data_IF_339327065733
#
_entry.id   IF_339327065733
#
_cell.length_a   1.000
_cell.length_b   1.000
_cell.length_c   1.000
_cell.angle_alpha   90.00
_cell.angle_beta   90.00
_cell.angle_gamma   90.00
#
_symmetry.space_group_name_H-M   'P 1'
#
loop_
_entity.id
_entity.type
_entity.pdbx_description
1 polymer ?
#
# COMPACT_ATOMS: atom_id res chain seq x y z
N UNK A 1 2.25 5.45 -16.62
CA UNK A 1 0.68 4.69 -16.15
C UNK A 1 -0.35 5.51 -17.14
N UNK A 2 -1.11 4.06 -17.10
CA UNK A 2 -1.97 3.13 -18.44
C UNK A 2 -3.34 4.50 -18.25
N UNK A 3 -3.34 5.24 -17.15
CA UNK A 3 -4.95 6.26 -17.14
C UNK A 3 -4.36 7.80 -16.24
N UNK A 4 -5.20 8.74 -16.45
CA UNK A 4 -5.01 9.99 -15.86
C UNK A 4 -5.54 8.98 -14.01
N UNK A 5 -5.92 8.35 -13.66
CA UNK A 5 -6.41 7.93 -12.17
C UNK A 5 -5.29 7.42 -11.79
N UNK A 6 -4.50 7.16 -12.38
CA UNK A 6 -3.10 6.40 -11.90
C UNK A 6 -2.10 7.62 -11.28
N UNK A 7 -1.96 8.59 -11.87
CA UNK A 7 -1.52 9.72 -11.11
C UNK A 7 -1.88 10.19 -9.97
N UNK A 8 -1.37 10.19 -9.11
CA UNK A 8 -1.69 10.61 -7.68
C UNK A 8 -0.15 10.95 -6.58
N UNK A 9 -0.78 12.21 -5.83
CA UNK A 9 0.09 12.23 -4.83
C UNK A 9 -0.24 11.75 -3.68
N UNK A 10 0.85 11.16 -3.01
CA UNK A 10 0.41 10.95 -1.79
C UNK A 10 1.16 11.00 -0.59
N UNK A 11 0.73 11.80 0.72
CA UNK A 11 1.60 12.22 1.40
C UNK A 11 2.86 10.74 1.71
N UNK A 12 4.11 11.36 1.98
CA UNK A 12 5.29 10.59 2.64
C UNK A 12 5.20 10.60 4.13
N UNK A 13 5.16 9.27 4.54
CA UNK A 13 5.08 8.85 5.78
C UNK A 13 6.20 8.79 6.34
N UNK A 14 6.60 9.24 7.66
CA UNK A 14 7.83 9.41 8.05
C UNK A 14 9.27 7.88 8.07
N UNK A 15 8.54 7.05 8.57
CA UNK A 15 8.91 5.76 8.20
C UNK A 15 9.47 5.37 6.59
N UNK A 16 8.71 5.79 5.83
CA UNK A 16 9.15 5.92 4.28
C UNK A 16 9.90 6.46 4.27
N UNK A 17 10.01 7.81 4.58
CA UNK A 17 10.68 8.76 4.65
C UNK A 17 12.40 8.62 4.60
N UNK A 18 12.32 8.02 6.22
CA UNK A 18 14.08 7.66 6.68
C UNK A 18 13.91 6.48 5.78
N UNK A 19 13.24 5.18 5.62
CA UNK A 19 13.75 4.46 4.48
C UNK A 19 14.74 4.45 3.13
N UNK A 20 14.42 5.58 2.37
CA UNK A 20 13.96 5.82 1.56
C UNK A 20 15.58 7.03 1.20
N UNK A 21 15.31 7.68 1.91
CA UNK A 21 17.12 8.52 2.15
C UNK A 21 18.18 7.55 3.19
N UNK A 22 17.91 6.42 4.01
CA UNK A 22 18.85 5.18 4.18
C UNK A 22 19.25 4.69 2.69
N UNK A 23 17.78 4.30 1.86
CA UNK A 23 18.56 3.56 0.84
C UNK A 23 19.46 4.47 -0.66
N UNK A 24 19.42 6.12 -0.42
CA UNK A 24 19.97 6.83 -1.30
C UNK A 24 21.19 6.87 -0.92
N UNK A 25 21.24 6.47 0.52
CA UNK A 25 22.95 6.44 1.12
C UNK A 25 23.42 5.26 0.84
N UNK A 26 23.09 4.29 0.46
CA UNK A 26 23.70 3.07 0.28
C UNK A 26 24.07 3.19 -1.71
N UNK A 27 22.94 3.92 -2.24
CA UNK A 27 23.19 3.91 -3.50
C UNK A 27 24.59 4.91 -3.46
N UNK A 28 24.81 5.77 -2.84
CA UNK A 28 25.87 6.68 -3.16
C UNK A 28 26.56 6.31 -2.90
N UNK A 29 26.60 5.63 -1.52
CA UNK A 29 28.08 4.16 -1.47
C UNK A 29 28.54 3.01 -2.27
N UNK A 30 27.62 2.61 -2.79
CA UNK A 30 27.80 1.77 -3.98
C UNK A 30 28.64 2.61 -5.16
N UNK A 31 28.43 3.47 -5.28
CA UNK A 31 28.72 4.25 -6.65
C UNK A 31 29.83 4.67 -6.42
N UNK A 32 30.07 5.03 -5.34
CA UNK A 32 31.87 5.58 -4.73
C UNK A 32 32.74 3.92 -5.20
N UNK A 33 32.09 2.79 -4.38
CA UNK A 33 32.84 1.54 -4.26
C UNK A 33 32.84 0.83 -5.67
N UNK A 34 31.68 0.98 -6.61
CA UNK A 34 31.93 0.42 -7.85
C UNK A 34 32.44 0.96 -9.11
N UNK A 35 32.79 2.49 -8.75
CA UNK A 35 33.55 3.71 -9.07
C UNK A 35 33.28 3.32 -10.64
N UNK A 36 33.56 3.34 -11.86
CA UNK A 36 33.14 3.19 -13.60
C UNK A 36 32.69 2.19 -13.68
N UNK A 37 32.71 1.05 -13.56
CA UNK A 37 31.62 0.18 -13.23
C UNK A 37 30.19 -0.06 -13.09
N UNK A 38 29.68 1.56 -12.47
CA UNK A 38 28.50 1.68 -11.50
C UNK A 38 27.51 1.98 -12.82
N UNK A 39 26.61 1.45 -13.07
CA UNK A 39 25.39 2.18 -14.22
C UNK A 39 24.86 3.40 -13.66
N UNK A 40 25.21 4.02 -14.48
CA UNK A 40 24.83 5.41 -14.77
C UNK A 40 22.92 6.02 -15.14
N UNK A 41 22.43 4.82 -15.56
CA UNK A 41 21.53 4.93 -16.73
C UNK A 41 20.13 5.34 -15.86
N UNK A 42 20.04 5.42 -14.19
CA UNK A 42 19.23 4.67 -13.67
C UNK A 42 19.85 5.69 -12.27
N UNK A 43 20.08 6.63 -12.41
CA UNK A 43 20.47 7.46 -11.01
C UNK A 43 19.25 8.28 -10.38
N UNK A 44 18.41 8.56 -11.54
CA UNK A 44 16.93 8.79 -10.68
C UNK A 44 15.65 7.79 -10.33
N UNK A 45 16.11 6.87 -10.35
CA UNK A 45 15.41 5.50 -9.71
C UNK A 45 15.85 5.06 -8.47
N UNK A 46 14.72 4.90 -7.69
CA UNK A 46 14.97 4.15 -6.27
C UNK A 46 15.22 2.91 -5.99
N UNK A 47 14.63 2.02 -7.03
CA UNK A 47 15.28 0.56 -7.06
C UNK A 47 16.07 0.13 -8.16
N UNK A 48 16.98 0.15 -7.44
CA UNK A 48 18.52 -0.66 -8.49
C UNK A 48 19.24 -1.42 -7.40
N UNK A 49 20.07 -2.52 -8.14
CA UNK A 49 20.56 -3.17 -7.39
C UNK A 49 22.44 -2.55 -7.29
N UNK A 50 23.23 -2.97 -6.08
CA UNK A 50 24.20 -2.24 -5.94
C UNK A 50 25.26 -2.13 -7.07
N UNK A 51 25.11 -2.40 -8.36
CA UNK A 51 25.94 -1.80 -9.28
C UNK A 51 24.57 -1.18 -9.83
N UNK A 52 23.85 -0.10 -9.42
CA UNK A 52 23.54 0.87 -10.32
C UNK A 52 21.98 0.52 -11.36
N UNK A 53 22.10 -1.10 -11.82
CA UNK A 53 21.45 -1.24 -12.86
C UNK A 53 19.53 -1.47 -12.08
N UNK A 54 18.72 -1.54 -13.15
CA UNK A 54 17.37 -1.45 -12.67
C UNK A 54 16.89 -2.74 -11.98
N UNK A 55 16.14 -2.77 -11.26
CA UNK A 55 15.47 -4.05 -10.90
C UNK A 55 14.51 -4.33 -11.51
N UNK A 56 13.98 -5.27 -12.07
CA UNK A 56 13.04 -5.82 -13.19
C UNK A 56 11.82 -5.78 -12.41
N UNK A 57 10.18 -5.32 -12.79
CA UNK A 57 9.34 -5.26 -11.97
C UNK A 57 8.81 -6.67 -11.37
N UNK A 58 9.15 -7.58 -12.37
CA UNK A 58 9.14 -9.44 -12.00
C UNK A 58 9.94 -10.03 -10.97
N UNK A 59 11.14 -9.41 -10.72
CA UNK A 59 11.97 -10.15 -9.64
C UNK A 59 11.18 -9.53 -8.44
N UNK A 60 10.12 -8.49 -7.67
CA UNK A 60 9.52 -8.47 -6.90
C UNK A 60 8.30 -9.80 -6.50
N UNK A 61 8.03 -9.68 -8.34
CA UNK A 61 6.67 -10.49 -8.39
C UNK A 61 7.04 -12.20 -7.75
N UNK A 62 8.05 -12.37 -8.10
CA UNK A 62 8.99 -13.44 -8.20
C UNK A 62 9.59 -14.28 -6.43
N UNK A 63 10.07 -13.22 -6.28
CA UNK A 63 10.92 -13.38 -4.98
C UNK A 63 9.97 -13.28 -3.73
N UNK A 64 9.09 -12.13 -4.06
CA UNK A 64 8.27 -11.81 -2.67
C UNK A 64 7.50 -13.24 -1.76
N UNK A 65 6.99 -14.13 -2.55
CA UNK A 65 6.52 -15.55 -2.07
C UNK A 65 7.48 -16.04 -2.20
N UNK A 66 8.79 -16.14 -1.92
CA UNK A 66 10.24 -16.92 -1.63
C UNK A 66 10.40 -16.35 -0.73
N UNK A 67 10.63 -15.17 -0.37
CA UNK A 67 10.63 -14.42 1.11
C UNK A 67 10.11 -14.91 2.08
N UNK A 68 8.42 -14.59 1.89
CA UNK A 68 7.56 -15.30 2.76
C UNK A 68 7.68 -16.55 3.46
N UNK A 69 7.69 -17.13 2.62
CA UNK A 69 8.20 -18.82 2.92
C UNK A 69 9.48 -18.86 3.95
N UNK A 70 10.78 -18.13 3.39
CA UNK A 70 11.27 -18.52 4.49
C UNK A 70 11.35 -18.12 5.64
N UNK A 71 10.67 -16.86 5.89
CA UNK A 71 10.37 -16.31 7.35
C UNK A 71 8.87 -17.11 7.47
N UNK A 72 8.70 -18.03 7.18
CA UNK A 72 7.26 -18.87 8.08
C UNK A 72 6.41 -17.60 7.77
N UNK A 73 6.09 -16.88 7.08
CA UNK A 73 4.87 -16.01 7.25
C UNK A 73 4.10 -16.90 5.81
N UNK A 74 2.24 -16.42 6.28
CA UNK A 74 1.79 -17.21 4.72
C UNK A 74 2.38 -16.41 3.68
N UNK A 75 1.72 -17.43 2.62
CA UNK A 75 2.72 -17.07 1.15
C UNK A 75 1.36 -16.16 0.32
N UNK A 76 1.45 -15.15 0.22
CA UNK A 76 1.04 -14.13 -0.50
C UNK A 76 1.18 -13.59 -1.85
N UNK A 77 0.59 -13.16 -2.96
CA UNK A 77 1.33 -12.06 -3.85
C UNK A 77 1.82 -11.02 -3.74
N UNK A 78 2.96 -10.47 -4.68
CA UNK A 78 3.05 -9.10 -3.98
C UNK A 78 2.07 -7.54 -4.29
N UNK A 79 0.99 -8.04 -5.43
CA UNK A 79 -0.08 -7.22 -5.48
C UNK A 79 -1.06 -7.32 -4.68
N UNK A 80 -1.06 -8.55 -3.70
CA UNK A 80 -1.79 -8.65 -2.12
C UNK A 80 -1.68 -7.69 -1.06
N UNK A 81 -0.28 -6.88 -0.97
CA UNK A 81 -0.33 -6.24 -0.21
C UNK A 81 -1.52 -4.53 -0.46
N UNK A 82 -1.28 -5.13 -1.85
CA UNK A 82 -2.58 -3.48 -2.15
C UNK A 82 -3.76 -3.68 -1.08
N UNK A 83 -3.80 -5.09 -1.27
CA UNK A 83 -5.51 -5.59 -0.25
C UNK A 83 -5.25 -5.36 0.89
N UNK A 84 -4.05 -6.10 1.62
CA UNK A 84 -3.89 -5.63 3.14
C UNK A 84 -3.82 -4.15 3.27
N UNK A 85 -3.04 -3.03 2.47
CA UNK A 85 -3.20 -2.28 3.14
C UNK A 85 -4.42 -1.23 2.95
N UNK A 86 -5.44 -1.66 2.28
CA UNK A 86 -6.90 -1.54 2.12
C UNK A 86 -7.42 -1.76 3.40
N UNK A 87 -7.47 -3.36 3.58
CA UNK A 87 -7.91 -3.96 5.07
C UNK A 87 -7.60 -3.15 6.12
N UNK A 88 -6.23 -2.66 6.36
CA UNK A 88 -5.65 -1.90 7.39
C UNK A 88 -6.41 -0.74 7.41
N UNK A 89 -6.35 0.07 6.16
CA UNK A 89 -7.13 1.14 6.05
C UNK A 89 -8.35 1.56 6.93
N UNK A 90 -9.12 0.37 5.83
CA UNK A 90 -10.61 0.12 6.88
C UNK A 90 -10.91 -0.19 8.26
N UNK A 91 -9.61 -1.06 8.45
CA UNK A 91 -10.15 -1.69 9.77
C UNK A 91 -9.69 -0.62 11.16
N UNK A 92 -9.09 0.67 10.58
CA UNK A 92 -8.97 2.45 11.54
C UNK A 92 -9.90 3.05 10.77
N UNK A 93 -10.95 2.58 10.51
CA UNK A 93 -12.50 3.64 10.37
C UNK A 93 -11.71 4.31 9.11
N UNK A 94 -11.21 4.50 8.06
CA UNK A 94 -10.84 5.28 6.78
C UNK A 94 -12.42 5.30 6.29
N UNK A 95 -12.76 5.69 5.54
CA UNK A 95 -14.18 5.34 4.71
C UNK A 95 -13.52 5.00 3.06
N UNK A 96 -14.16 4.22 2.77
CA UNK A 96 -13.77 3.47 1.52
C UNK A 96 -13.63 4.76 0.53
N UNK A 97 -14.22 6.13 0.18
CA UNK A 97 -13.49 6.79 -0.90
C UNK A 97 -12.52 7.30 -0.50
N UNK A 98 -11.81 7.37 0.85
CA UNK A 98 -10.25 7.64 0.76
C UNK A 98 -9.78 6.63 0.32
N UNK A 99 -10.02 5.25 0.75
CA UNK A 99 -9.50 4.21 0.93
C UNK A 99 -9.35 4.06 -0.77
N UNK A 100 -9.94 4.52 -2.04
CA UNK A 100 -9.84 4.24 -3.18
C UNK A 100 -9.07 5.36 -3.63
N UNK A 101 -9.09 6.58 -3.41
CA UNK A 101 -8.23 7.85 -3.90
C UNK A 101 -6.81 7.29 -2.83
N UNK A 102 -6.86 6.66 -2.29
CA UNK A 102 -5.39 6.62 -1.77
C UNK A 102 -4.66 5.36 -2.24
N UNK A 103 -5.03 4.05 -2.77
CA UNK A 103 -5.17 3.08 -3.51
C UNK A 103 -5.31 3.45 -5.59
N UNK A 104 -6.25 4.18 -5.96
CA UNK A 104 -5.87 5.12 -7.14
C UNK A 104 -6.87 4.08 -7.82
N UNK A 105 -7.94 3.72 -6.94
CA UNK A 105 -8.49 2.58 -8.09
C UNK A 105 -9.99 3.73 -8.86
N UNK A 106 -10.22 2.95 -10.12
CA UNK A 106 -10.63 3.78 -10.72
C UNK A 106 -12.12 3.39 -11.13
N UNK A 107 -12.15 2.76 -9.90
CA UNK A 107 -13.82 2.23 -9.61
C UNK A 107 -14.32 1.43 -8.43
N UNK A 108 -14.90 2.25 -7.51
CA UNK A 108 -15.15 1.94 -6.18
C UNK A 108 -15.71 0.64 -6.14
N UNK A 109 -16.27 -0.05 -6.83
CA UNK A 109 -16.65 -1.72 -6.88
C UNK A 109 -15.68 -2.76 -6.53
N UNK A 110 -14.10 -2.00 -7.14
CA UNK A 110 -13.10 -2.94 -6.75
C UNK A 110 -12.74 -2.64 -5.40
N UNK A 111 -12.94 -1.89 -4.59
CA UNK A 111 -12.53 -1.32 -3.70
C UNK A 111 -13.76 -2.23 -2.59
N UNK A 112 -14.95 -2.05 -2.90
CA UNK A 112 -16.38 -2.58 -2.22
C UNK A 112 -16.42 -3.72 -2.04
N UNK A 113 -16.04 -4.71 -3.19
CA UNK A 113 -15.90 -6.29 -3.48
C UNK A 113 -15.30 -6.75 -2.79
N UNK A 114 -14.35 -6.22 -2.15
CA UNK A 114 -13.09 -6.57 -1.02
C UNK A 114 -13.49 -6.68 0.46
N UNK A 115 -14.85 -5.82 0.89
CA UNK A 115 -15.20 -5.54 2.31
C UNK A 115 -17.01 -5.29 2.48
N UNK A 116 -17.15 -6.61 1.18
CA UNK A 116 -18.47 -7.08 1.18
C UNK A 116 -18.78 -7.90 2.46
N UNK A 117 -18.09 -8.82 3.09
CA UNK A 117 -17.58 -9.55 3.85
C UNK A 117 -17.82 -8.84 5.12
N UNK A 118 -17.31 -7.85 5.60
CA UNK A 118 -16.88 -7.34 6.90
C UNK A 118 -17.63 -6.43 6.92
N UNK A 119 -19.18 -6.44 6.29
CA UNK A 119 -19.68 -4.99 6.78
C UNK A 119 -20.89 -4.95 7.27
N UNK A 120 -21.19 -6.05 8.93
CA UNK A 120 -21.96 -6.33 9.23
C UNK A 120 -21.30 -5.57 10.62
N UNK A 121 -20.25 -5.36 11.64
CA UNK A 121 -20.42 -4.20 12.36
C UNK A 121 -20.34 -2.91 11.65
N UNK A 122 -20.01 -2.79 10.59
CA UNK A 122 -20.48 -1.00 10.00
C UNK A 122 -22.37 -1.06 10.24
N UNK A 123 -22.83 -1.96 9.71
CA UNK A 123 -24.39 -1.93 9.69
C UNK A 123 -25.13 -1.89 11.56
N UNK A 124 -24.19 -2.41 12.53
CA UNK A 124 -24.31 -2.64 13.74
C UNK A 124 -24.35 -0.76 14.26
N UNK A 125 -23.04 -0.61 13.76
CA UNK A 125 -22.48 0.98 14.34
C UNK A 125 -23.77 1.97 13.79
N UNK A 126 -23.76 1.60 12.40
CA UNK A 126 -25.08 2.87 11.81
C UNK A 126 -26.14 2.99 11.94
N UNK A 127 -26.61 1.47 12.82
CA UNK A 127 -27.86 1.42 13.61
C UNK A 127 -27.72 1.97 14.89
N UNK A 128 -26.58 1.50 15.42
CA UNK A 128 -26.86 2.41 16.79
C UNK A 128 -26.80 3.86 16.68
N UNK A 129 -26.13 4.23 15.68
CA UNK A 129 -26.34 6.11 15.39
C UNK A 129 -27.29 6.79 15.30
N UNK A 130 -28.25 5.58 14.50
CA UNK A 130 -29.39 6.40 13.98
C UNK A 130 -30.24 6.10 15.26
N UNK A 131 -30.26 4.78 16.13
CA UNK A 131 -31.34 5.10 17.71
C UNK A 131 -30.83 6.24 18.66
N UNK A 132 -29.71 6.35 18.43
CA UNK A 132 -29.13 7.96 19.33
C UNK A 132 -29.86 8.81 18.91
N UNK A 133 -30.80 9.20 17.30
CA UNK A 133 -31.30 10.48 16.78
C UNK A 133 -32.90 10.17 17.41
N UNK A 134 -33.41 8.99 17.44
CA UNK A 134 -34.90 8.55 18.20
C UNK A 134 -34.96 9.09 19.52
N UNK A 135 -35.60 9.97 20.13
CA UNK A 135 -35.94 10.01 21.40
C UNK A 135 -36.66 8.79 22.03
N UNK A 136 -36.03 8.34 23.18
CA UNK A 136 -36.97 7.12 23.98
C UNK A 136 -37.88 7.40 24.90
N UNK A 137 -38.86 7.29 23.69
CA UNK A 137 -40.93 7.36 24.15
C UNK A 137 -40.65 6.31 25.19
N UNK A 138 -40.65 7.23 26.40
CA UNK A 138 -40.79 6.54 27.68
C UNK A 138 -41.97 6.60 28.09
N UNK A 139 -42.72 5.75 28.26
CA UNK A 139 -44.47 5.42 28.77
C UNK A 139 -44.95 5.66 27.82
N UNK A 140 -45.74 4.16 27.60
CA UNK A 140 -47.03 4.10 28.14
C UNK A 140 -47.02 2.76 29.11
#
# INVERSE_FOLDING_TARGET
TKTKSSCRTLPLIPACEQMLKKMQKEQALNRKVCGKDYCTDYLDYIYVNPMGRRIRPNFLSQHFPEFLTAHDMKRIRFHDLRHSCASLLYANGVSLKEIQEWLGHSDISTTSNIYTHLDFSSKVSSANAIVGIFPENTKV
#
